data_IF_452704689858
#
_entry.id   IF_452704689858
#
_cell.length_a   1.000
_cell.length_b   1.000
_cell.length_c   1.000
_cell.angle_alpha   90.00
_cell.angle_beta   90.00
_cell.angle_gamma   90.00
#
_symmetry.space_group_name_H-M   'P 1'
#
loop_
_entity.id
_entity.type
_entity.pdbx_description
1 polymer ?
#
# COMPACT_ATOMS: atom_id res chain seq x y z
N UNK A 1 -65.16 -7.08 -35.91
CA UNK A 1 -63.98 -7.20 -35.90
C UNK A 1 -62.81 -6.53 -35.38
N UNK A 2 -61.89 -6.77 -34.46
CA UNK A 2 -61.26 -8.01 -33.97
C UNK A 2 -60.72 -7.87 -32.30
N UNK A 3 -61.67 -8.03 -32.07
CA UNK A 3 -60.20 -7.63 -30.57
C UNK A 3 -59.15 -9.39 -30.10
N UNK A 4 -59.45 -9.93 -30.79
CA UNK A 4 -58.71 -11.47 -30.76
C UNK A 4 -57.29 -10.79 -32.01
N UNK A 5 -57.74 -9.62 -32.79
CA UNK A 5 -56.85 -9.40 -33.69
C UNK A 5 -55.75 -8.17 -33.33
N UNK A 6 -56.21 -7.41 -32.25
CA UNK A 6 -55.73 -6.44 -32.14
C UNK A 6 -54.66 -6.47 -30.57
N UNK A 7 -55.55 -7.80 -29.98
CA UNK A 7 -54.31 -8.58 -28.73
C UNK A 7 -53.51 -9.58 -29.72
N UNK A 8 -53.80 -10.28 -30.52
CA UNK A 8 -52.69 -10.69 -31.12
C UNK A 8 -51.69 -9.97 -31.49
N UNK A 9 -51.96 -8.87 -32.45
CA UNK A 9 -51.34 -7.82 -32.67
C UNK A 9 -50.28 -6.83 -31.34
N UNK A 10 -50.83 -6.67 -30.59
CA UNK A 10 -50.25 -6.39 -29.24
C UNK A 10 -49.28 -7.44 -28.63
N UNK A 11 -49.64 -8.80 -28.68
CA UNK A 11 -48.81 -10.09 -28.56
C UNK A 11 -47.45 -10.29 -29.22
N UNK A 12 -47.37 -9.47 -30.45
CA UNK A 12 -46.45 -9.74 -31.61
C UNK A 12 -45.64 -8.40 -31.47
N UNK A 13 -46.12 -7.80 -31.23
CA UNK A 13 -45.20 -6.23 -30.92
C UNK A 13 -44.21 -5.75 -29.43
N UNK A 14 -44.91 -6.87 -28.92
CA UNK A 14 -44.14 -7.15 -27.13
C UNK A 14 -43.38 -8.55 -27.37
N UNK A 15 -43.53 -9.33 -28.31
CA UNK A 15 -43.12 -9.76 -28.69
C UNK A 15 -41.65 -9.75 -29.89
N UNK A 16 -41.88 -9.08 -30.58
CA UNK A 16 -40.81 -7.86 -31.25
C UNK A 16 -39.86 -7.14 -30.52
N UNK A 17 -40.69 -6.71 -29.71
CA UNK A 17 -39.66 -5.59 -28.92
C UNK A 17 -38.44 -6.22 -27.99
N UNK A 18 -39.56 -7.82 -27.31
CA UNK A 18 -38.31 -8.26 -26.33
C UNK A 18 -37.11 -9.00 -27.33
N UNK A 19 -37.47 -9.11 -28.48
CA UNK A 19 -36.37 -9.58 -30.14
C UNK A 19 -35.07 -8.42 -30.18
N UNK A 20 -35.71 -7.32 -29.80
CA UNK A 20 -34.85 -6.37 -30.60
C UNK A 20 -34.44 -5.60 -29.08
N UNK A 21 -34.38 -6.27 -28.07
CA UNK A 21 -34.03 -5.71 -27.11
C UNK A 21 -34.37 -4.70 -26.16
N UNK A 22 -35.44 -3.74 -26.98
CA UNK A 22 -35.74 -2.49 -26.48
C UNK A 22 -37.09 -3.50 -25.32
N UNK A 23 -36.38 -2.23 -24.08
CA UNK A 23 -36.96 -1.89 -22.96
C UNK A 23 -37.44 -1.36 -22.73
N UNK A 24 -39.22 -0.91 -22.75
CA UNK A 24 -39.55 0.78 -22.63
C UNK A 24 -39.58 0.83 -21.07
N UNK A 25 -38.73 1.67 -21.23
CA UNK A 25 -38.84 2.65 -19.55
C UNK A 25 -39.40 3.43 -20.03
N UNK A 26 -41.20 3.25 -19.44
CA UNK A 26 -41.82 4.16 -18.23
C UNK A 26 -41.47 4.23 -17.31
N UNK A 27 -41.90 5.68 -16.26
CA UNK A 27 -41.71 6.11 -15.54
C UNK A 27 -41.86 5.83 -14.12
N UNK A 28 -41.23 5.54 -13.33
CA UNK A 28 -41.09 5.58 -11.88
C UNK A 28 -39.80 5.36 -10.83
N UNK A 29 -39.30 6.69 -10.91
CA UNK A 29 -38.39 6.46 -9.37
C UNK A 29 -37.11 5.89 -9.11
N UNK A 30 -36.34 7.13 -9.00
CA UNK A 30 -34.83 6.93 -7.81
C UNK A 30 -33.88 5.40 -7.72
N UNK A 31 -32.84 6.07 -7.90
CA UNK A 31 -31.66 5.53 -7.55
C UNK A 31 -31.29 3.56 -7.90
N UNK A 32 -30.06 3.91 -7.99
CA UNK A 32 -28.86 3.61 -7.93
C UNK A 32 -27.75 3.29 -9.48
N UNK A 33 -26.76 3.66 -8.88
CA UNK A 33 -25.03 3.25 -9.28
C UNK A 33 -25.02 2.25 -10.27
N UNK A 34 -23.79 2.21 -10.97
CA UNK A 34 -22.58 1.24 -11.92
C UNK A 34 -23.20 1.07 -13.07
N UNK A 35 -22.50 1.58 -14.55
CA UNK A 35 -21.76 1.18 -14.89
C UNK A 35 -21.27 2.11 -16.03
N UNK A 36 -20.08 3.13 -15.51
CA UNK A 36 -19.08 3.21 -16.90
C UNK A 36 -18.30 2.19 -17.39
N UNK A 37 -18.52 1.35 -18.28
CA UNK A 37 -17.95 0.64 -19.41
C UNK A 37 -16.93 1.72 -20.43
N UNK A 38 -15.93 1.33 -20.27
CA UNK A 38 -15.36 1.64 -21.12
C UNK A 38 -15.36 2.49 -22.26
N UNK A 39 -14.63 3.60 -22.54
CA UNK A 39 -14.57 4.28 -23.95
C UNK A 39 -12.82 3.88 -24.73
N UNK A 40 -12.32 3.13 -25.20
CA UNK A 40 -11.67 3.03 -25.93
C UNK A 40 -11.70 4.27 -26.66
N UNK A 41 -10.45 5.19 -26.20
CA UNK A 41 -10.04 6.17 -27.32
C UNK A 41 -9.05 5.60 -27.64
N UNK A 42 -8.89 5.43 -29.77
CA UNK A 42 -8.27 5.26 -29.79
C UNK A 42 -6.88 5.90 -30.42
N UNK A 43 -5.58 6.38 -30.03
CA UNK A 43 -4.69 6.62 -30.76
C UNK A 43 -3.61 6.14 -31.69
N UNK A 44 -3.52 6.56 -33.04
CA UNK A 44 -2.43 6.13 -34.13
C UNK A 44 -1.50 7.04 -34.02
N UNK A 45 -0.20 5.80 -33.81
CA UNK A 45 0.70 6.76 -33.87
C UNK A 45 1.47 5.64 -35.13
N UNK A 46 1.36 7.30 -36.55
CA UNK A 46 1.87 6.81 -37.57
C UNK A 46 3.82 6.38 -38.20
N UNK A 47 3.35 4.84 -38.43
CA UNK A 47 4.32 4.81 -39.35
C UNK A 47 6.37 5.12 -38.95
N UNK A 48 6.89 3.58 -39.34
CA UNK A 48 7.99 4.13 -40.39
C UNK A 48 8.51 2.42 -40.87
N UNK A 49 8.73 1.79 -41.81
CA UNK A 49 8.93 0.68 -42.48
C UNK A 49 10.05 -0.50 -42.73
N UNK A 50 9.95 -1.59 -42.80
CA UNK A 50 10.26 -2.73 -43.93
C UNK A 50 11.67 -3.29 -44.09
N UNK A 51 12.65 -4.05 -44.41
CA UNK A 51 11.55 -5.29 -45.14
C UNK A 51 11.99 -6.51 -44.45
N UNK A 52 11.24 -7.65 -44.73
CA UNK A 52 10.88 -8.52 -45.50
C UNK A 52 11.69 -9.86 -45.93
N UNK A 53 11.52 -11.19 -45.51
CA UNK A 53 11.89 -12.31 -46.38
C UNK A 53 11.29 -13.79 -45.76
N UNK A 54 11.09 -14.92 -46.50
CA UNK A 54 9.66 -16.04 -46.19
C UNK A 54 10.07 -17.06 -46.74
N UNK A 55 9.35 -18.23 -46.16
CA UNK A 55 8.71 -19.62 -46.85
C UNK A 55 7.80 -20.52 -45.62
N UNK A 56 6.55 -20.66 -46.10
CA UNK A 56 6.14 -21.42 -47.46
C UNK A 56 6.12 -22.73 -46.38
N UNK A 57 4.78 -23.38 -45.89
CA UNK A 57 4.53 -25.01 -47.15
C UNK A 57 3.34 -24.87 -46.56
N UNK A 58 2.57 -24.85 -47.88
CA UNK A 58 0.61 -25.64 -47.73
C UNK A 58 0.68 -27.34 -48.48
N UNK A 59 0.05 -27.75 -48.25
CA UNK A 59 -1.47 -28.05 -48.60
C UNK A 59 -2.15 -29.48 -48.42
N UNK A 60 -3.17 -30.24 -48.98
CA UNK A 60 -4.31 -29.38 -49.12
C UNK A 60 -5.59 -29.76 -48.35
N UNK A 61 -6.69 -29.15 -49.20
CA UNK A 61 -8.27 -28.95 -48.21
C UNK A 61 -9.15 -29.20 -49.67
N UNK A 62 -9.93 -30.31 -49.04
CA UNK A 62 -11.55 -30.66 -49.52
C UNK A 62 -12.08 -31.09 -48.05
N UNK A 63 -13.63 -30.54 -47.81
CA UNK A 63 -14.77 -29.81 -48.28
C UNK A 63 -15.67 -29.25 -47.66
N UNK A 64 -16.48 -28.73 -47.78
CA UNK A 64 -17.12 -27.77 -47.09
C UNK A 64 -18.55 -28.80 -46.49
N UNK A 65 -18.98 -28.56 -45.74
CA UNK A 65 -20.32 -28.04 -45.16
C UNK A 65 -20.43 -27.28 -43.82
N UNK A 66 -20.93 -26.69 -43.89
CA UNK A 66 -21.98 -25.51 -42.38
C UNK A 66 -22.51 -26.16 -41.56
N UNK A 67 -22.02 -26.18 -40.62
CA UNK A 67 -23.32 -26.38 -39.06
C UNK A 67 -22.48 -26.11 -38.00
N UNK A 68 -22.03 -25.09 -36.79
CA UNK A 68 -21.24 -25.15 -36.09
C UNK A 68 -22.33 -24.64 -34.67
N UNK A 69 -23.59 -25.59 -33.99
CA UNK A 69 -24.17 -25.60 -32.61
C UNK A 69 -23.38 -25.80 -31.86
N UNK A 70 -23.12 -25.22 -30.79
CA UNK A 70 -22.15 -25.09 -29.75
C UNK A 70 -22.39 -27.00 -28.67
N UNK A 71 -21.76 -27.32 -27.81
CA UNK A 71 -22.35 -28.88 -27.38
C UNK A 71 -23.15 -28.25 -26.29
N UNK A 72 -24.12 -29.19 -25.75
CA UNK A 72 -24.92 -29.11 -24.42
C UNK A 72 -24.09 -29.23 -23.41
N UNK A 73 -23.69 -28.43 -22.29
CA UNK A 73 -23.22 -28.08 -21.38
C UNK A 73 -23.81 -29.47 -20.41
N UNK A 74 -23.11 -30.25 -19.71
CA UNK A 74 -23.22 -32.00 -19.26
C UNK A 74 -23.44 -31.53 -17.88
N UNK A 75 -24.18 -30.26 -17.30
CA UNK A 75 -24.02 -29.97 -16.03
C UNK A 75 -26.28 -29.96 -15.82
N UNK A 76 -26.90 -30.80 -16.33
CA UNK A 76 -28.08 -30.67 -15.86
C UNK A 76 -28.70 -32.52 -15.82
N UNK A 77 -27.97 -33.27 -16.44
CA UNK A 77 -28.34 -34.36 -16.44
C UNK A 77 -28.63 -35.75 -15.49
N UNK A 78 -27.95 -35.20 -14.13
CA UNK A 78 -27.39 -35.96 -13.15
C UNK A 78 -28.15 -36.13 -11.63
N UNK A 79 -29.71 -35.35 -11.89
CA UNK A 79 -30.77 -35.00 -10.42
C UNK A 79 -31.73 -35.97 -10.72
N UNK A 80 -32.32 -36.30 -11.67
CA UNK A 80 -33.72 -36.94 -12.18
C UNK A 80 -33.25 -38.35 -12.57
N UNK A 81 -32.15 -39.09 -13.03
CA UNK A 81 -32.09 -40.73 -13.04
C UNK A 81 -31.22 -41.52 -11.60
N UNK A 82 -31.26 -40.40 -10.46
CA UNK A 82 -30.51 -41.07 -9.49
C UNK A 82 -31.61 -41.66 -8.55
N UNK A 83 -32.67 -40.96 -8.63
CA UNK A 83 -33.66 -41.68 -7.67
C UNK A 83 -34.26 -42.69 -8.31
N UNK A 84 -34.30 -42.88 -9.34
CA UNK A 84 -34.91 -44.28 -10.03
C UNK A 84 -34.15 -45.12 -9.90
N UNK A 85 -32.96 -45.31 -9.42
CA UNK A 85 -32.05 -46.27 -8.89
C UNK A 85 -31.68 -46.77 -7.39
N UNK A 86 -32.12 -46.31 -6.83
CA UNK A 86 -32.20 -46.24 -5.06
C UNK A 86 -32.89 -47.65 -4.39
N UNK A 87 -33.72 -47.85 -5.18
CA UNK A 87 -34.53 -49.44 -4.72
C UNK A 87 -33.95 -50.55 -4.73
N UNK A 88 -33.13 -50.52 -5.56
CA UNK A 88 -32.40 -52.03 -5.64
C UNK A 88 -30.95 -52.53 -5.38
N UNK A 89 -30.56 -52.48 -4.89
CA UNK A 89 -29.08 -53.18 -4.52
C UNK A 89 -28.76 -53.32 -3.34
N UNK A 90 -29.62 -54.36 -2.85
CA UNK A 90 -29.38 -55.91 -1.35
C UNK A 90 -28.17 -56.48 -1.63
N UNK A 91 -26.87 -55.45 -1.91
CA UNK A 91 -25.13 -55.93 -1.79
C UNK A 91 -24.45 -55.37 -1.49
N UNK A 92 -23.41 -55.83 -0.79
CA UNK A 92 -22.23 -54.89 -0.78
C UNK A 92 -21.86 -53.67 -1.09
N UNK A 93 -21.93 -53.37 -2.32
CA UNK A 93 -21.92 -52.06 -3.49
C UNK A 93 -23.35 -51.23 -3.07
N UNK A 94 -24.20 -51.41 -2.24
CA UNK A 94 -25.39 -50.76 -1.51
C UNK A 94 -24.86 -50.47 -0.23
N UNK A 95 -24.19 -51.11 0.73
CA UNK A 95 -23.50 -50.58 2.12
C UNK A 95 -22.82 -49.09 1.55
N UNK A 96 -21.50 -49.58 1.22
CA UNK A 96 -20.46 -48.50 0.38
C UNK A 96 -20.89 -47.21 -0.10
N UNK A 97 -22.10 -47.37 -0.94
CA UNK A 97 -23.08 -46.05 -1.44
C UNK A 97 -23.69 -45.73 -0.11
N UNK A 98 -24.35 -46.30 0.75
CA UNK A 98 -24.79 -45.74 1.84
C UNK A 98 -23.82 -44.93 2.53
N UNK A 99 -22.29 -45.97 2.80
CA UNK A 99 -21.81 -44.62 3.59
C UNK A 99 -21.08 -43.25 3.17
N UNK A 100 -20.87 -43.56 1.84
CA UNK A 100 -20.45 -42.61 0.68
C UNK A 100 -21.41 -41.01 1.13
N UNK A 101 -22.54 -41.93 1.32
CA UNK A 101 -23.69 -40.70 1.43
C UNK A 101 -23.57 -39.99 2.73
N UNK A 102 -23.55 -40.67 3.68
CA UNK A 102 -23.73 -40.45 4.94
C UNK A 102 -22.57 -39.22 5.75
N UNK A 103 -20.98 -39.86 5.02
CA UNK A 103 -20.02 -39.18 4.54
C UNK A 103 -20.15 -37.60 4.29
N UNK A 104 -20.81 -37.94 2.61
CA UNK A 104 -21.38 -36.33 2.06
C UNK A 104 -22.37 -35.78 3.17
N UNK A 105 -23.64 -36.33 3.61
CA UNK A 105 -23.86 -35.60 4.61
C UNK A 105 -23.51 -35.47 5.79
N UNK A 106 -22.65 -35.65 6.67
CA UNK A 106 -21.63 -35.03 7.41
C UNK A 106 -20.84 -34.23 7.13
N UNK A 107 -20.28 -34.07 5.63
CA UNK A 107 -19.41 -32.87 5.28
C UNK A 107 -20.53 -31.60 4.86
N UNK A 108 -21.69 -31.85 4.62
CA UNK A 108 -22.81 -30.90 4.50
C UNK A 108 -23.17 -30.37 6.09
N UNK A 109 -23.11 -31.08 6.77
CA UNK A 109 -23.72 -30.45 8.07
C UNK A 109 -22.55 -29.76 9.03
N UNK A 110 -21.40 -30.50 8.94
CA UNK A 110 -20.07 -30.14 9.10
C UNK A 110 -20.22 -28.42 8.70
N UNK A 111 -20.23 -27.95 6.87
CA UNK A 111 -20.55 -26.94 6.24
C UNK A 111 -21.60 -25.60 6.85
N UNK A 112 -22.54 -26.42 7.26
CA UNK A 112 -23.60 -25.88 7.40
C UNK A 112 -23.55 -24.97 9.36
N UNK A 113 -23.20 -25.86 9.73
CA UNK A 113 -22.41 -25.32 11.26
C UNK A 113 -21.48 -24.43 11.19
N UNK A 114 -20.35 -24.62 10.49
CA UNK A 114 -19.35 -23.73 9.86
C UNK A 114 -19.96 -22.30 9.50
N UNK A 115 -20.75 -22.11 8.75
CA UNK A 115 -21.52 -21.25 7.79
C UNK A 115 -22.14 -20.14 9.29
N UNK A 116 -22.98 -21.19 9.62
CA UNK A 116 -23.85 -20.61 10.84
C UNK A 116 -23.03 -19.90 12.10
N UNK A 117 -22.05 -20.56 12.28
CA UNK A 117 -20.97 -19.94 13.37
C UNK A 117 -20.52 -18.37 12.26
N UNK A 118 -19.95 -18.42 11.69
CA UNK A 118 -19.41 -17.51 10.97
C UNK A 118 -20.95 -16.22 10.58
N UNK A 119 -21.63 -16.72 10.14
CA UNK A 119 -22.68 -15.85 10.41
C UNK A 119 -23.51 -15.16 11.83
N UNK A 120 -23.40 -16.02 13.00
CA UNK A 120 -23.36 -15.76 14.14
C UNK A 120 -22.79 -14.67 14.92
N UNK A 121 -21.05 -14.72 14.60
CA UNK A 121 -20.24 -13.98 14.83
C UNK A 121 -20.51 -12.67 13.72
N UNK A 122 -20.67 -12.64 12.95
CA UNK A 122 -21.04 -11.53 12.12
C UNK A 122 -22.29 -10.57 12.93
N UNK A 123 -23.20 -11.16 12.68
CA UNK A 123 -24.35 -10.51 13.84
C UNK A 123 -23.85 -10.02 14.96
N UNK A 124 -23.19 -10.91 16.26
CA UNK A 124 -22.21 -10.12 17.32
C UNK A 124 -21.74 -9.18 16.62
N UNK A 125 -20.99 -8.64 15.66
CA UNK A 125 -19.69 -8.03 15.23
C UNK A 125 -20.68 -6.66 15.27
N UNK A 126 -22.17 -6.92 13.97
CA UNK A 126 -22.31 -5.61 13.80
C UNK A 126 -23.35 -5.30 15.08
N UNK A 127 -23.52 -6.01 15.86
CA UNK A 127 -24.48 -5.41 16.78
C UNK A 127 -23.47 -4.57 17.81
N UNK A 128 -21.77 -5.15 18.13
CA UNK A 128 -21.72 -4.35 18.54
C UNK A 128 -20.61 -3.24 17.59
N UNK A 129 -20.88 -2.91 16.51
CA UNK A 129 -20.85 -1.86 15.59
C UNK A 129 -21.72 -1.24 15.85
N UNK A 130 -23.16 -1.22 16.01
CA UNK A 130 -23.95 -0.74 16.52
C UNK A 130 -24.12 0.16 17.34
N UNK A 131 -24.43 -0.34 18.27
CA UNK A 131 -24.04 -0.05 20.00
C UNK A 131 -22.70 0.86 20.05
N UNK A 132 -21.51 0.82 19.45
CA UNK A 132 -20.32 1.44 19.62
C UNK A 132 -21.10 3.25 18.74
N UNK A 133 -21.55 3.02 17.83
CA UNK A 133 -22.12 4.38 17.06
C UNK A 133 -23.25 4.85 17.77
N UNK A 134 -24.07 4.16 18.49
CA UNK A 134 -25.61 4.88 19.07
C UNK A 134 -24.18 5.32 20.73
N UNK A 135 -23.27 4.59 20.91
CA UNK A 135 -22.68 5.52 22.07
C UNK A 135 -22.04 7.15 21.53
N UNK A 136 -21.58 6.96 20.12
CA UNK A 136 -20.99 8.03 19.35
C UNK A 136 -21.82 9.08 19.37
N UNK A 137 -22.77 8.47 18.79
CA UNK A 137 -24.07 9.53 18.18
C UNK A 137 -24.54 9.66 19.67
N UNK A 138 -25.23 9.52 20.98
CA UNK A 138 -25.31 10.06 22.58
C UNK A 138 -24.45 11.05 22.74
N UNK A 139 -22.75 11.21 22.80
CA UNK A 139 -22.01 11.66 22.85
C UNK A 139 -22.00 13.11 21.91
N UNK A 140 -22.70 12.71 20.65
CA UNK A 140 -22.37 13.91 19.57
C UNK A 140 -23.64 15.02 20.14
N UNK A 141 -24.90 13.97 20.12
CA UNK A 141 -25.90 14.77 20.72
C UNK A 141 -25.79 15.79 22.38
N UNK A 142 -24.87 15.22 23.15
CA UNK A 142 -24.23 15.79 24.47
C UNK A 142 -23.96 16.47 24.11
N UNK A 143 -22.99 16.91 23.38
CA UNK A 143 -22.02 17.96 23.28
C UNK A 143 -22.81 18.81 22.56
N UNK A 144 -24.31 18.65 21.28
CA UNK A 144 -24.65 19.67 20.97
C UNK A 144 -25.37 20.11 21.75
N UNK A 145 -26.15 19.35 22.46
CA UNK A 145 -26.94 20.06 23.55
C UNK A 145 -26.13 21.15 24.60
N UNK A 146 -24.79 20.67 25.18
CA UNK A 146 -24.11 21.45 25.75
C UNK A 146 -23.72 22.76 24.97
N UNK A 147 -23.40 22.63 23.48
CA UNK A 147 -23.52 24.07 23.36
C UNK A 147 -24.55 24.72 22.88
N UNK A 148 -25.96 24.22 22.30
CA UNK A 148 -27.36 24.94 22.53
C UNK A 148 -27.00 25.55 24.18
N UNK A 149 -27.41 24.59 24.99
CA UNK A 149 -27.38 25.54 26.44
C UNK A 149 -26.26 26.70 26.78
N UNK A 150 -24.80 26.57 26.06
CA UNK A 150 -24.16 27.57 26.42
C UNK A 150 -24.37 28.79 25.42
N UNK A 151 -25.07 28.47 24.54
CA UNK A 151 -26.04 29.53 23.42
C UNK A 151 -27.09 30.23 24.26
N UNK A 152 -27.75 29.47 24.60
CA UNK A 152 -28.95 30.00 25.30
C UNK A 152 -29.03 30.64 27.00
N UNK A 153 -27.62 30.28 27.42
CA UNK A 153 -26.78 30.74 28.77
C UNK A 153 -26.55 32.00 28.22
N UNK A 154 -27.65 33.31 28.04
CA UNK A 154 -27.50 34.80 27.67
C UNK A 154 -25.94 35.19 28.57
N UNK A 155 -25.21 36.28 27.98
CA UNK A 155 -24.08 36.17 28.74
C UNK A 155 -25.00 37.43 29.59
N UNK A 156 -24.66 37.55 30.95
CA UNK A 156 -25.11 38.31 31.94
C UNK A 156 -24.78 39.84 31.28
N UNK A 157 -26.78 40.45 31.43
CA UNK A 157 -26.58 41.71 30.57
C UNK A 157 -25.54 42.67 30.96
N UNK A 158 -24.60 43.37 29.83
CA UNK A 158 -23.59 44.22 30.54
C UNK A 158 -24.20 45.40 31.39
N UNK A 159 -23.69 45.70 32.10
CA UNK A 159 -24.57 47.20 32.61
C UNK A 159 -23.72 48.00 31.67
N UNK A 160 -25.14 49.02 31.12
CA UNK A 160 -25.16 50.12 29.77
C UNK A 160 -23.81 51.01 30.20
N UNK A 161 -22.95 50.93 28.98
CA UNK A 161 -22.04 52.42 29.41
C UNK A 161 -22.64 53.68 29.96
N UNK A 162 -21.97 54.19 31.32
CA UNK A 162 -22.17 55.11 31.01
C UNK A 162 -21.61 56.57 29.99
N UNK A 163 -22.31 57.30 29.76
CA UNK A 163 -21.59 58.50 28.89
C UNK A 163 -20.37 59.23 29.72
N UNK A 164 -19.29 58.48 28.93
CA UNK A 164 -17.86 59.29 29.42
C UNK A 164 -17.60 60.08 28.15
N UNK A 165 -17.56 61.70 28.69
CA UNK A 165 -17.50 62.54 27.46
C UNK A 165 -16.17 62.39 26.68
N UNK A 166 -16.08 61.98 25.65
CA UNK A 166 -14.88 62.65 24.50
C UNK A 166 -14.09 63.84 24.51
N UNK A 167 -13.18 63.65 25.12
CA UNK A 167 -12.16 65.50 24.95
C UNK A 167 -11.83 65.30 23.06
N UNK A 168 -12.05 66.38 22.79
CA UNK A 168 -12.22 67.13 21.43
C UNK A 168 -10.69 67.47 21.03
N UNK A 169 -10.04 66.85 20.48
CA UNK A 169 -8.94 67.07 19.96
C UNK A 169 -8.59 68.19 18.68
N UNK A 170 -8.28 68.60 18.62
CA UNK A 170 -8.62 69.82 18.02
C UNK A 170 -7.02 69.36 17.27
N UNK A 171 -7.06 69.55 15.77
CA UNK A 171 -5.56 69.72 15.35
C UNK A 171 -5.31 71.13 14.86
N UNK A 172 -4.19 71.69 15.60
CA UNK A 172 -3.48 72.66 14.88
C UNK A 172 -3.34 72.51 13.68
N UNK A 173 -3.18 73.67 12.49
CA UNK A 173 -2.86 74.04 11.51
C UNK A 173 -2.45 75.48 11.58
N UNK A 174 -1.24 76.11 11.63
CA UNK A 174 -0.81 77.36 11.46
C UNK A 174 -0.60 78.71 9.92
N UNK A 175 -0.89 79.66 9.84
CA UNK A 175 -0.99 80.23 9.07
C UNK A 175 -2.23 81.51 8.66
N UNK A 176 -1.92 82.80 9.66
CA UNK A 176 -1.06 83.69 8.75
C UNK A 176 -1.89 84.32 7.27
N UNK A 177 -2.67 85.24 7.33
CA UNK A 177 -2.81 86.75 6.63
C UNK A 177 -3.91 87.64 7.14
N UNK A 178 -3.02 89.04 7.82
CA UNK A 178 -3.37 90.28 7.60
C UNK A 178 -4.57 90.76 8.47
N UNK A 179 -4.77 90.93 9.57
CA UNK A 179 -5.44 92.53 10.42
C UNK A 179 -5.32 93.35 10.96
N UNK A 180 -5.25 94.77 10.26
CA UNK A 180 -4.54 96.04 10.98
C UNK A 180 -6.13 96.38 11.62
N UNK A 181 -5.84 96.55 13.41
CA UNK A 181 -6.81 97.39 13.66
C UNK A 181 -6.73 98.81 13.75
N UNK A 182 -6.86 99.65 12.55
CA UNK A 182 -7.00 100.95 12.61
C UNK A 182 -7.92 101.80 13.51
N UNK A 183 -7.21 102.13 14.95
CA UNK A 183 -8.06 103.92 14.52
C UNK A 183 -9.41 103.88 15.85
N UNK A 184 -8.93 103.44 17.16
CA UNK A 184 -9.97 104.47 17.84
C UNK A 184 -10.17 105.76 17.55
N UNK A 185 -10.24 106.51 17.04
CA UNK A 185 -10.43 108.25 17.03
C UNK A 185 -11.25 108.38 18.14
N UNK A 186 -10.96 108.84 19.35
CA UNK A 186 -11.80 109.55 20.27
C UNK A 186 -12.39 110.64 19.78
N UNK A 187 -14.04 110.54 19.65
CA UNK A 187 -14.89 112.03 19.50
C UNK A 187 -14.51 113.22 20.78
N UNK A 188 -14.64 114.12 20.41
CA UNK A 188 -14.13 115.44 21.40
C UNK A 188 -15.64 116.03 22.15
N UNK A 189 -15.54 116.07 23.64
CA UNK A 189 -16.08 116.60 24.73
C UNK A 189 -16.82 118.10 23.80
N UNK A 190 -18.08 118.08 23.02
CA UNK A 190 -18.78 119.43 22.98
C UNK A 190 -19.16 119.78 24.11
N UNK A 191 -19.60 120.97 24.36
CA UNK A 191 -20.17 121.45 25.38
C UNK A 191 -21.71 121.12 25.06
N UNK A 192 -22.07 121.25 26.80
CA UNK A 192 -23.85 120.55 26.72
C UNK A 192 -24.77 121.03 25.71
N UNK A 193 -25.26 120.93 23.76
CA UNK A 193 -25.80 121.34 23.51
C UNK A 193 -27.13 121.55 23.87
N UNK A 194 -27.01 122.28 24.18
CA UNK A 194 -29.15 123.35 24.30
C UNK A 194 -29.76 122.13 23.30
N UNK A 195 -30.81 121.43 23.18
CA UNK A 195 -31.58 120.40 22.45
C UNK A 195 -32.76 121.48 22.39
N UNK A 196 -32.38 122.66 21.09
CA UNK A 196 -33.26 123.38 20.71
C UNK A 196 -33.70 122.59 19.97
N UNK A 197 -35.48 121.62 20.50
CA UNK A 197 -35.88 120.78 19.14
C UNK A 197 -36.43 121.69 17.99
N UNK A 198 -37.14 121.48 17.06
CA UNK A 198 -36.96 122.14 15.79
C UNK A 198 -38.57 123.42 16.89
N UNK A 199 -39.37 123.16 17.17
CA UNK A 199 -40.35 124.48 17.74
C UNK A 199 -40.27 125.11 19.01
N UNK A 200 -38.89 124.83 19.42
CA UNK A 200 -38.84 125.15 21.48
C UNK A 200 -38.10 126.49 21.26
N UNK A 201 -37.05 127.05 20.12
CA UNK A 201 -36.81 128.63 20.36
C UNK A 201 -36.85 129.60 20.98
N UNK A 202 -38.66 130.21 20.49
CA UNK A 202 -39.27 131.20 20.99
C UNK A 202 -39.65 130.70 22.53
N UNK A 203 -40.18 129.81 22.77
CA UNK A 203 -40.83 129.48 24.20
C UNK A 203 -39.51 129.83 25.27
N UNK A 204 -38.19 129.38 24.77
CA UNK A 204 -37.00 128.99 25.91
C UNK A 204 -36.55 130.61 25.58
N UNK A 205 -36.65 131.48 24.68
CA UNK A 205 -35.84 133.32 24.76
C UNK A 205 -37.42 134.01 25.41
N UNK A 206 -38.43 133.37 25.57
CA UNK A 206 -39.27 134.38 26.60
C UNK A 206 -39.12 133.87 27.88
N UNK A 207 -38.73 132.70 28.34
CA UNK A 207 -38.55 132.48 29.81
C UNK A 207 -37.58 132.41 30.46
N UNK A 208 -35.87 132.75 29.34
CA UNK A 208 -34.83 133.47 30.04
C UNK A 208 -35.17 135.00 30.37
N UNK A 209 -35.86 135.55 29.82
CA UNK A 209 -35.89 137.08 29.64
C UNK A 209 -37.67 137.79 29.96
N UNK A 210 -38.12 137.49 31.42
CA UNK A 210 -39.57 137.57 31.84
C UNK A 210 -40.09 139.18 32.08
N UNK A 211 -38.78 140.48 32.09
CA UNK A 211 -39.48 141.69 31.92
C UNK A 211 -39.70 142.16 30.76
N UNK A 212 -39.50 140.77 29.44
CA UNK A 212 -39.57 141.97 27.80
C UNK A 212 -41.31 141.40 27.72
N UNK A 213 -41.73 143.12 27.88
CA UNK A 213 -43.19 142.89 27.31
C UNK A 213 -43.12 143.32 25.61
N UNK A 214 -42.97 141.98 24.94
CA UNK A 214 -42.97 141.92 23.28
C UNK A 214 -44.69 141.84 23.48
N UNK A 215 -44.71 143.21 22.33
CA UNK A 215 -46.11 143.26 21.54
C UNK A 215 -46.19 141.36 20.87
N UNK A 216 -47.87 141.41 21.19
CA UNK A 216 -48.22 140.61 20.37
C UNK A 216 -48.01 140.03 19.02
N UNK A 217 -48.37 141.08 18.08
CA UNK A 217 -47.88 141.11 16.78
C UNK A 217 -46.30 140.85 16.45
N UNK A 218 -45.68 141.26 17.13
CA UNK A 218 -43.55 140.70 17.10
C UNK A 218 -43.46 139.32 17.49
N UNK A 219 -44.50 139.03 18.41
CA UNK A 219 -44.38 137.42 18.86
C UNK A 219 -44.82 136.93 17.83
N UNK A 220 -45.75 136.97 16.67
CA UNK A 220 -46.31 136.06 15.67
C UNK A 220 -45.41 136.12 14.55
N UNK A 221 -44.45 137.22 14.23
CA UNK A 221 -43.98 137.24 13.50
C UNK A 221 -42.23 136.22 13.63
N UNK A 222 -41.86 136.89 14.88
CA UNK A 222 -41.03 135.43 15.55
C UNK A 222 -41.27 134.45 15.53
N UNK A 223 -42.68 133.79 15.50
CA UNK A 223 -42.99 132.45 15.25
C UNK A 223 -42.79 132.22 14.01
N UNK A 224 -43.42 133.17 13.34
CA UNK A 224 -43.44 132.84 11.69
C UNK A 224 -42.05 132.27 10.88
N UNK A 225 -40.96 133.21 11.73
CA UNK A 225 -39.89 133.20 10.91
C UNK A 225 -39.34 131.60 11.64
N UNK A 226 -39.33 131.14 12.49
CA UNK A 226 -39.13 129.70 13.01
C UNK A 226 -39.44 128.85 12.40
N UNK A 227 -40.79 129.10 12.20
CA UNK A 227 -41.58 127.99 11.08
C UNK A 227 -40.31 127.95 9.48
N UNK A 228 -40.46 128.88 9.08
CA UNK A 228 -39.60 128.97 7.62
C UNK A 228 -38.26 128.39 7.67
N UNK A 229 -37.82 128.76 8.65
CA UNK A 229 -36.18 128.29 9.10
C UNK A 229 -36.16 126.82 9.12
N UNK A 230 -37.13 125.96 9.87
CA UNK A 230 -37.17 124.57 10.15
C UNK A 230 -37.75 124.09 8.54
N UNK A 231 -38.50 124.80 7.91
CA UNK A 231 -38.65 124.49 6.86
C UNK A 231 -37.70 124.24 5.87
N UNK A 232 -37.12 125.02 5.70
CA UNK A 232 -35.97 125.53 4.83
C UNK A 232 -34.65 124.19 5.27
N UNK A 233 -34.24 124.21 6.65
CA UNK A 233 -33.84 122.95 7.11
C UNK A 233 -34.29 121.25 6.99
N UNK A 234 -35.35 121.34 7.07
CA UNK A 234 -36.04 120.26 6.47
C UNK A 234 -35.86 119.84 4.69
N UNK A 235 -36.13 120.58 4.22
CA UNK A 235 -35.65 121.10 2.57
C UNK A 235 -34.22 120.46 1.92
N UNK A 236 -33.37 121.07 2.73
CA UNK A 236 -32.11 120.90 2.35
C UNK A 236 -31.22 119.82 3.07
N UNK A 237 -31.77 118.98 4.09
CA UNK A 237 -31.49 117.47 4.84
C UNK A 237 -32.32 116.57 3.00
N UNK A 238 -31.86 116.22 2.34
CA UNK A 238 -31.93 115.30 1.65
C UNK A 238 -32.30 113.57 2.45
N UNK A 239 -32.42 113.67 3.26
CA UNK A 239 -32.29 112.38 4.05
C UNK A 239 -33.46 111.47 3.43
N UNK A 240 -34.25 111.67 3.07
CA UNK A 240 -35.39 110.49 1.81
C UNK A 240 -34.80 110.25 0.80
N UNK A 241 -33.91 110.87 0.56
CA UNK A 241 -33.35 110.20 -1.10
C UNK A 241 -32.12 109.16 -0.13
N UNK A 242 -31.73 109.49 0.54
CA UNK A 242 -30.34 108.54 1.10
C UNK A 242 -31.27 107.91 1.73
N UNK A 243 -32.26 107.89 2.45
CA UNK A 243 -32.84 106.35 3.37
C UNK A 243 -33.59 105.82 1.92
N UNK A 244 -33.74 105.84 1.17
CA UNK A 244 -34.75 105.23 -0.03
C UNK A 244 -32.85 104.17 -0.96
N UNK A 245 -31.98 104.98 -0.96
CA UNK A 245 -31.06 104.46 -0.98
C UNK A 245 -30.17 102.97 -0.36
N UNK A 246 -30.20 103.66 0.87
CA UNK A 246 -30.03 102.54 2.30
C UNK A 246 -31.15 101.32 2.16
N UNK A 247 -32.16 101.33 2.11
CA UNK A 247 -33.09 100.96 1.73
C UNK A 247 -33.11 99.82 0.61
N UNK A 248 -32.82 100.08 -0.74
CA UNK A 248 -32.36 99.43 -1.77
C UNK A 248 -31.54 98.31 -1.61
N UNK A 249 -30.05 98.99 -1.19
CA UNK A 249 -29.05 98.39 -0.28
C UNK A 249 -28.88 97.37 0.49
N UNK A 250 -29.96 97.09 1.50
CA UNK A 250 -30.44 96.58 2.25
C UNK A 250 -31.17 95.46 1.98
N UNK A 251 -31.77 95.84 0.96
CA UNK A 251 -33.04 94.88 -0.05
C UNK A 251 -31.77 93.81 -1.33
N UNK A 252 -31.25 94.63 -1.39
CA UNK A 252 -30.29 93.91 -2.48
C UNK A 252 -29.39 93.08 -2.04
N UNK A 253 -28.60 93.00 -0.69
CA UNK A 253 -28.16 92.54 0.56
C UNK A 253 -28.91 91.40 0.68
N UNK A 254 -29.55 91.34 1.18
CA UNK A 254 -30.84 90.69 1.83
C UNK A 254 -31.06 89.64 0.26
N UNK A 255 -30.94 89.81 -0.50
CA UNK A 255 -30.86 89.07 -2.13
C UNK A 255 -30.29 88.55 -2.43
N UNK A 256 -29.13 88.80 -2.21
CA UNK A 256 -27.45 87.95 -2.18
C UNK A 256 -27.50 87.28 -1.16
N UNK A 257 -27.38 87.61 0.12
CA UNK A 257 -28.17 86.08 1.25
C UNK A 257 -28.84 85.12 1.04
N UNK A 258 -29.41 85.57 0.80
CA UNK A 258 -30.61 84.75 0.62
C UNK A 258 -30.56 83.55 -0.75
N UNK A 259 -30.06 83.95 -2.13
CA UNK A 259 -28.98 83.67 -3.00
C UNK A 259 -27.60 82.49 -2.45
N UNK A 260 -26.85 83.41 -1.79
CA UNK A 260 -25.91 82.61 -0.94
C UNK A 260 -26.25 81.39 -0.07
N UNK A 261 -27.16 81.70 0.78
CA UNK A 261 -27.90 80.48 0.88
C UNK A 261 -28.76 79.05 0.41
N UNK A 262 -29.26 80.12 -1.07
CA UNK A 262 -29.59 79.14 -1.75
C UNK A 262 -28.30 77.73 -2.24
N UNK A 263 -27.32 78.55 -2.42
CA UNK A 263 -26.37 77.76 -3.22
C UNK A 263 -25.48 77.27 -2.23
N UNK A 264 -25.52 77.40 -1.01
CA UNK A 264 -24.93 76.52 0.01
C UNK A 264 -25.85 74.88 0.70
N UNK A 265 -27.52 75.35 0.24
CA UNK A 265 -27.92 74.36 -0.06
C UNK A 265 -27.95 73.69 -0.63
N UNK A 266 -27.92 73.82 -1.76
CA UNK A 266 -27.43 72.82 -3.24
C UNK A 266 -26.22 72.38 -2.85
N UNK A 267 -25.51 73.02 -2.41
CA UNK A 267 -23.86 72.20 -2.49
C UNK A 267 -23.85 71.18 -1.28
N UNK A 268 -24.86 71.47 -0.14
CA UNK A 268 -24.97 70.40 0.92
C UNK A 268 -25.64 69.19 0.05
N UNK A 269 -26.65 69.58 -0.81
CA UNK A 269 -27.70 68.39 -1.48
C UNK A 269 -26.66 67.92 -2.07
N UNK A 270 -26.04 68.35 -2.47
CA UNK A 270 -24.20 67.11 -3.91
C UNK A 270 -23.68 66.75 -3.56
N UNK A 271 -23.22 67.19 -2.07
CA UNK A 271 -22.40 66.59 -1.30
C UNK A 271 -23.20 64.98 -0.28
N UNK A 272 -24.42 65.51 0.22
CA UNK A 272 -25.10 64.28 0.14
C UNK A 272 -25.14 63.35 -0.83
N UNK A 273 -25.57 63.94 -2.16
CA UNK A 273 -25.99 62.49 -3.27
C UNK A 273 -24.56 61.94 -4.05
N UNK A 274 -23.26 62.85 -3.53
CA UNK A 274 -22.22 62.59 -3.45
C UNK A 274 -21.73 61.18 -2.88
N UNK A 275 -21.79 61.56 -1.55
CA UNK A 275 -22.02 60.48 -0.57
C UNK A 275 -22.68 59.22 -0.20
N UNK A 276 -24.30 59.21 -1.22
CA UNK A 276 -24.79 58.22 -1.29
C UNK A 276 -24.11 57.19 -2.22
N UNK A 277 -23.31 58.02 -3.38
CA UNK A 277 -23.33 57.10 -4.74
C UNK A 277 -22.16 56.73 -4.67
N UNK A 278 -21.39 57.42 -3.53
CA UNK A 278 -20.40 56.63 -2.98
C UNK A 278 -20.50 55.21 -1.87
N UNK A 279 -21.63 55.49 -1.02
CA UNK A 279 -22.08 54.35 -0.27
C UNK A 279 -22.63 53.26 -1.01
N UNK A 280 -22.87 53.65 -2.48
CA UNK A 280 -23.85 52.53 -3.31
C UNK A 280 -22.65 52.04 -3.92
N UNK A 281 -21.63 52.34 -4.62
CA UNK A 281 -20.40 51.81 -5.36
C UNK A 281 -19.60 51.32 -3.95
N UNK A 282 -19.86 51.17 -2.58
CA UNK A 282 -18.77 50.80 -1.34
C UNK A 282 -19.90 49.13 -1.56
N UNK A 283 -21.42 49.41 -1.11
CA UNK A 283 -21.92 48.59 -1.13
C UNK A 283 -22.36 47.28 -1.80
N UNK A 284 -22.19 47.85 -3.46
CA UNK A 284 -21.95 46.86 -4.16
C UNK A 284 -20.68 46.02 -4.60
N UNK A 285 -19.90 46.61 -4.31
CA UNK A 285 -17.94 46.12 -4.28
C UNK A 285 -18.19 45.07 -3.10
N UNK A 286 -18.47 45.82 -1.91
CA UNK A 286 -18.72 44.69 -0.69
C UNK A 286 -19.77 42.94 -0.92
N UNK A 287 -20.98 43.70 -1.63
CA UNK A 287 -21.28 42.18 -2.16
C UNK A 287 -20.70 41.48 -3.04
N UNK A 288 -20.26 41.65 -4.38
CA UNK A 288 -19.60 41.21 -5.15
C UNK A 288 -18.52 40.29 -4.48
N UNK A 289 -17.29 41.19 -3.51
CA UNK A 289 -16.29 40.44 -2.87
C UNK A 289 -16.87 39.37 -2.07
N UNK A 290 -18.08 39.84 -1.41
CA UNK A 290 -18.59 38.28 -0.71
C UNK A 290 -19.00 37.42 -1.42
N UNK A 291 -19.44 37.62 -2.36
CA UNK A 291 -19.84 36.53 -3.41
C UNK A 291 -18.34 35.65 -4.00
N UNK A 292 -17.38 36.59 -4.15
CA UNK A 292 -16.74 35.85 -5.03
C UNK A 292 -16.14 35.51 -3.83
N UNK A 293 -15.69 35.50 -2.67
CA UNK A 293 -15.67 34.65 -1.41
C UNK A 293 -16.05 33.39 -1.19
N UNK A 294 -17.35 33.62 -1.39
CA UNK A 294 -18.27 32.38 -0.96
C UNK A 294 -17.62 31.56 -2.15
N UNK A 295 -17.82 31.61 -3.45
CA UNK A 295 -17.02 31.01 -4.24
C UNK A 295 -16.11 30.36 -4.32
N UNK A 296 -15.12 30.96 -3.90
CA UNK A 296 -13.42 30.59 -3.21
C UNK A 296 -13.63 29.12 -2.16
N UNK A 297 -14.57 29.61 -1.32
CA UNK A 297 -14.75 28.54 -0.11
C UNK A 297 -15.31 27.48 -0.54
N UNK A 298 -16.65 27.40 -1.59
CA UNK A 298 -16.96 26.54 -2.04
C UNK A 298 -15.88 25.86 -3.30
N UNK A 299 -15.20 26.19 -4.16
CA UNK A 299 -13.90 25.34 -4.62
C UNK A 299 -13.12 24.88 -4.13
N UNK A 300 -12.60 25.61 -2.82
CA UNK A 300 -11.92 25.12 -1.58
C UNK A 300 -12.00 24.03 -0.85
N UNK A 301 -13.53 23.77 -0.52
CA UNK A 301 -14.68 23.21 0.04
C UNK A 301 -14.31 21.29 -0.87
N UNK A 302 -15.08 21.81 -2.07
CA UNK A 302 -15.09 20.87 -3.47
C UNK A 302 -13.72 20.02 -3.31
N UNK A 303 -12.49 20.86 -3.56
CA UNK A 303 -10.99 20.66 -4.19
C UNK A 303 -10.81 19.43 -2.47
N UNK A 304 -10.97 19.74 -1.40
CA UNK A 304 -10.61 19.26 -0.40
C UNK A 304 -11.69 17.14 -0.49
N UNK A 305 -13.22 17.74 -0.89
CA UNK A 305 -13.47 16.63 -0.97
C UNK A 305 -12.77 15.62 -2.10
N UNK A 306 -12.94 16.09 -3.25
CA UNK A 306 -12.05 15.48 -4.62
C UNK A 306 -10.87 14.54 -4.29
N UNK A 307 -9.84 15.57 -3.45
CA UNK A 307 -8.60 15.42 -2.89
C UNK A 307 -8.57 14.16 -2.20
N UNK A 308 -9.85 14.29 -1.24
CA UNK A 308 -9.93 12.56 0.09
C UNK A 308 -10.08 11.77 -0.69
N UNK A 309 -11.42 11.84 -1.61
CA UNK A 309 -12.14 10.69 -2.91
C UNK A 309 -10.78 9.83 -3.03
N UNK A 310 -10.15 10.64 -3.87
CA UNK A 310 -8.88 9.98 -4.17
C UNK A 310 -7.82 9.70 -3.60
N UNK A 311 -7.66 9.92 -2.41
CA UNK A 311 -6.56 9.36 -1.50
C UNK A 311 -7.35 8.43 -0.98
N UNK A 312 -8.54 8.33 -0.56
CA UNK A 312 -9.23 7.10 -0.45
C UNK A 312 -9.49 5.98 -0.95
N UNK A 313 -9.47 6.35 -2.51
CA UNK A 313 -9.62 5.30 -3.89
C UNK A 313 -8.03 4.92 -3.63
N UNK A 314 -7.04 5.88 -3.61
CA UNK A 314 -5.75 5.26 -3.69
C UNK A 314 -4.99 4.36 -2.50
N UNK A 315 -5.94 4.47 -1.09
CA UNK A 315 -5.52 3.39 -0.09
C UNK A 315 -6.27 2.59 0.16
N UNK A 316 -7.12 2.50 -0.85
CA UNK A 316 -8.54 0.82 -1.01
C UNK A 316 -7.40 0.21 -2.10
N UNK A 317 -6.91 0.74 -3.07
CA UNK A 317 -6.01 0.11 -4.21
C UNK A 317 -4.53 -0.33 -3.60
N UNK A 318 -4.07 0.25 -2.49
CA UNK A 318 -2.41 -0.41 -1.78
C UNK A 318 -3.26 -1.63 -1.14
N UNK A 319 -4.43 -1.28 -0.10
CA UNK A 319 -4.78 -2.33 0.86
C UNK A 319 -5.20 -3.46 -0.09
N UNK A 320 -5.94 -3.98 -1.43
CA UNK A 320 -6.03 -4.90 -2.24
C UNK A 320 -4.68 -5.09 -3.05
N UNK A 321 -4.02 -4.56 -3.11
CA UNK A 321 -2.42 -4.90 -3.73
C UNK A 321 -1.53 -5.13 -2.94
N UNK A 322 -1.86 -5.21 -1.34
CA UNK A 322 -1.12 -6.11 -0.69
C UNK A 322 -1.55 -7.06 -0.02
N UNK A 323 -2.85 -7.43 0.19
CA UNK A 323 -3.73 -8.45 -0.01
C UNK A 323 -3.51 -9.43 -1.09
N UNK A 324 -3.32 -9.06 -2.40
CA UNK A 324 -2.93 -9.46 -3.35
C UNK A 324 -1.63 -10.20 -3.39
N UNK A 325 -0.68 -9.54 -2.70
CA UNK A 325 0.77 -10.17 -2.62
C UNK A 325 0.84 -11.11 -1.85
N UNK A 326 -0.07 -11.02 -0.47
CA UNK A 326 -0.29 -11.93 0.68
C UNK A 326 -0.91 -13.03 0.17
N UNK A 327 -1.74 -13.22 -0.84
CA UNK A 327 -2.21 -13.88 -1.57
C UNK A 327 -1.80 -15.19 -1.93
N UNK A 328 -0.63 -14.29 -2.85
CA UNK A 328 0.59 -14.78 -3.83
C UNK A 328 1.36 -15.24 -3.06
N UNK A 329 1.95 -15.06 -2.10
CA UNK A 329 3.20 -15.57 -1.19
C UNK A 329 2.22 -16.67 -0.44
N UNK A 330 1.17 -16.97 0.09
CA UNK A 330 0.64 -17.74 0.81
C UNK A 330 0.88 -19.06 -0.80
N UNK A 331 0.22 -18.38 -1.40
CA UNK A 331 -0.26 -19.67 -2.74
C UNK A 331 1.64 -20.60 -2.63
N UNK A 332 2.26 -19.46 -2.99
CA UNK A 332 3.92 -20.05 -3.54
C UNK A 332 3.96 -20.77 -2.26
N UNK A 333 3.70 -20.61 -0.74
CA UNK A 333 3.99 -21.28 0.30
C UNK A 333 3.94 -22.58 0.17
N UNK A 334 2.02 -22.00 0.03
CA UNK A 334 1.62 -23.99 -0.21
C UNK A 334 2.02 -24.69 -1.19
N UNK A 335 2.33 -24.18 -2.23
CA UNK A 335 3.00 -24.93 -3.50
C UNK A 335 4.20 -25.37 -2.96
N UNK A 336 5.00 -25.02 -2.13
CA UNK A 336 6.40 -25.46 -1.86
C UNK A 336 6.28 -26.25 -0.98
N UNK A 337 5.77 -26.50 -0.22
CA UNK A 337 4.49 -26.86 0.94
C UNK A 337 4.90 -28.56 0.27
N UNK A 338 4.18 -28.60 -0.83
CA UNK A 338 3.31 -29.60 -2.14
C UNK A 338 4.62 -30.18 -2.00
N UNK A 339 5.59 -29.17 -2.54
CA UNK A 339 6.54 -29.55 -3.51
C UNK A 339 7.84 -30.81 -2.60
N UNK A 340 8.19 -30.38 -1.48
CA UNK A 340 8.44 -30.49 -0.21
C UNK A 340 7.97 -31.79 -0.30
N UNK A 341 6.39 -31.97 0.34
CA UNK A 341 6.20 -33.38 0.98
C UNK A 341 6.36 -34.43 -0.41
N UNK A 342 6.22 -33.76 -1.80
CA UNK A 342 6.95 -34.64 -2.87
C UNK A 342 8.01 -35.11 -2.88
N UNK A 343 8.98 -34.95 -2.49
CA UNK A 343 10.09 -34.58 -2.23
C UNK A 343 10.17 -35.75 -1.00
N UNK A 344 9.73 -35.43 -0.28
CA UNK A 344 10.05 -36.51 1.05
C UNK A 344 9.26 -38.03 0.94
N UNK A 345 8.63 -37.79 0.31
CA UNK A 345 7.81 -39.38 -0.65
C UNK A 345 8.70 -40.35 -1.26
N UNK A 346 9.09 -38.87 -1.89
CA UNK A 346 10.25 -39.77 -3.22
C UNK A 346 11.61 -40.48 -2.89
N UNK A 347 12.08 -39.42 -1.40
CA UNK A 347 13.03 -39.77 -0.93
C UNK A 347 13.11 -41.32 0.06
N UNK A 348 11.60 -41.17 0.80
CA UNK A 348 11.54 -41.99 1.67
C UNK A 348 11.21 -43.59 1.00
N UNK A 349 10.94 -43.56 -0.33
CA UNK A 349 10.58 -44.88 -1.41
C UNK A 349 12.31 -45.08 -1.85
N UNK A 350 13.08 -44.20 -2.19
CA UNK A 350 14.33 -44.63 -2.47
C UNK A 350 14.94 -45.10 -1.50
N UNK A 351 15.22 -44.34 0.34
CA UNK A 351 15.79 -45.21 1.32
C UNK A 351 14.89 -46.82 1.65
N UNK A 352 13.98 -46.58 1.03
CA UNK A 352 13.33 -48.19 1.46
C UNK A 352 13.67 -49.38 0.34
N UNK A 353 13.76 -48.80 -0.91
CA UNK A 353 14.76 -49.63 -1.64
C UNK A 353 15.88 -50.28 -1.67
N UNK A 354 16.80 -48.76 -0.87
CA UNK A 354 18.26 -48.98 -0.44
C UNK A 354 17.86 -49.87 0.71
N UNK A 355 17.13 -49.76 1.34
CA UNK A 355 17.02 -50.97 3.03
C UNK A 355 17.23 -52.56 2.09
N UNK A 356 16.18 -52.61 1.52
CA UNK A 356 15.87 -53.78 0.68
C UNK A 356 17.29 -54.23 0.01
N UNK A 357 17.66 -53.10 -0.59
CA UNK A 357 19.30 -53.97 -1.32
C UNK A 357 20.05 -54.23 -0.25
N UNK A 358 20.33 -53.35 1.10
CA UNK A 358 21.21 -53.43 1.62
C UNK A 358 21.07 -55.08 2.56
N UNK A 359 19.88 -55.14 2.91
CA UNK A 359 19.30 -56.42 3.84
C UNK A 359 19.72 -57.51 2.73
N UNK A 360 19.30 -57.82 1.40
CA UNK A 360 19.98 -58.92 0.74
C UNK A 360 21.48 -58.68 0.51
N UNK A 361 22.28 -57.56 0.79
CA UNK A 361 23.79 -57.48 -0.17
C UNK A 361 24.01 -58.04 1.26
N UNK A 362 23.51 -58.00 2.71
CA UNK A 362 24.04 -58.18 4.08
C UNK A 362 23.83 -60.16 4.11
N UNK A 363 22.40 -60.65 3.76
CA UNK A 363 22.52 -61.79 3.49
C UNK A 363 23.35 -62.49 2.96
N UNK A 364 23.65 -62.04 1.53
CA UNK A 364 24.29 -62.74 0.55
C UNK A 364 25.91 -62.60 0.99
N UNK A 365 26.46 -61.70 1.62
CA UNK A 365 27.68 -61.21 2.64
C UNK A 365 27.95 -62.21 3.50
N UNK A 366 26.37 -62.53 4.39
CA UNK A 366 26.55 -64.05 5.07
C UNK A 366 26.52 -65.04 4.70
N UNK A 367 26.34 -65.41 3.62
CA UNK A 367 26.21 -66.30 3.48
C UNK A 367 27.44 -66.96 2.33
N UNK A 368 27.68 -65.71 1.83
CA UNK A 368 29.15 -65.87 0.98
C UNK A 368 30.73 -65.84 2.17
N UNK A 369 30.79 -65.54 3.60
CA UNK A 369 31.37 -65.73 4.70
C UNK A 369 31.17 -67.15 5.08
N UNK A 370 29.72 -67.73 5.43
CA UNK A 370 29.97 -69.04 5.32
C UNK A 370 30.32 -70.36 4.52
N UNK A 371 30.45 -70.09 3.37
CA UNK A 371 30.59 -70.25 2.33
C UNK A 371 32.51 -71.08 2.59
N UNK A 372 32.60 -69.37 2.46
CA UNK A 372 34.24 -68.86 2.90
C UNK A 372 35.35 -69.84 3.95
N UNK A 373 34.32 -69.73 5.33
CA UNK A 373 34.63 -70.97 6.24
C UNK A 373 34.42 -71.99 5.89
N UNK A 374 33.63 -72.69 5.13
CA UNK A 374 33.68 -74.17 5.22
C UNK A 374 35.07 -74.49 3.70
N UNK A 375 34.84 -73.78 2.44
CA UNK A 375 35.81 -73.90 1.81
C UNK A 375 37.41 -74.03 3.17
N UNK A 376 37.48 -72.86 3.79
CA UNK A 376 38.84 -72.92 4.69
C UNK A 376 39.23 -73.61 4.99
N UNK A 377 38.09 -74.07 6.26
CA UNK A 377 38.05 -75.56 6.89
C UNK A 377 38.38 -76.75 6.09
N UNK A 378 38.39 -76.72 4.91
CA UNK A 378 38.40 -77.95 3.99
C UNK A 378 39.62 -77.77 3.25
N UNK A 379 39.84 -76.59 2.90
CA UNK A 379 41.67 -76.03 2.32
C UNK A 379 42.50 -76.56 3.72
N UNK A 380 42.24 -75.92 5.01
CA UNK A 380 43.29 -76.61 6.16
C UNK A 380 43.31 -77.86 6.09
N UNK A 381 42.48 -79.02 5.82
CA UNK A 381 42.18 -80.34 6.41
C UNK A 381 42.84 -80.75 5.32
N UNK A 382 43.06 -80.40 3.81
CA UNK A 382 43.71 -81.33 2.62
C UNK A 382 45.44 -81.05 2.69
N UNK A 383 45.82 -79.59 3.61
CA UNK A 383 46.92 -78.96 3.78
C UNK A 383 47.41 -79.65 4.56
N UNK A 384 46.78 -80.44 5.99
CA UNK A 384 47.04 -80.90 7.18
C UNK A 384 47.47 -83.17 6.69
N UNK A 385 46.45 -83.20 5.64
CA UNK A 385 46.46 -84.24 4.71
C UNK A 385 47.79 -84.25 4.13
N UNK A 386 48.18 -83.39 3.46
CA UNK A 386 49.43 -83.17 2.38
C UNK A 386 50.30 -83.33 3.73
N UNK A 387 50.60 -82.81 4.32
CA UNK A 387 51.77 -82.45 5.52
C UNK A 387 51.92 -83.69 6.05
N UNK A 388 50.96 -84.42 6.39
CA UNK A 388 50.90 -85.52 6.96
C UNK A 388 51.87 -86.60 6.09
N UNK A 389 51.41 -86.48 4.73
CA UNK A 389 51.84 -87.81 3.52
C UNK A 389 52.98 -87.03 3.25
N UNK A 390 53.66 -85.86 3.16
CA UNK A 390 54.47 -85.45 3.32
C UNK A 390 55.96 -85.86 4.29
N UNK A 391 55.21 -85.78 5.61
CA UNK A 391 56.33 -86.38 6.93
C UNK A 391 56.08 -88.16 6.78
N UNK A 392 55.27 -88.93 6.13
CA UNK A 392 54.92 -90.45 6.13
C UNK A 392 56.10 -90.56 4.85
N UNK A 393 56.05 -89.84 3.90
CA UNK A 393 56.89 -89.87 2.88
C UNK A 393 58.29 -89.39 3.09
N UNK A 394 58.71 -88.75 3.83
CA UNK A 394 59.94 -88.45 4.29
C UNK A 394 60.78 -89.49 5.23
N UNK A 395 59.60 -90.06 6.13
CA UNK A 395 59.79 -90.96 7.24
C UNK A 395 60.35 -92.38 5.91
N UNK A 396 59.71 -92.63 5.34
CA UNK A 396 59.82 -93.97 4.37
C UNK A 396 60.91 -93.70 3.59
N UNK A 397 61.64 -92.55 3.05
CA UNK A 397 62.44 -92.41 2.03
C UNK A 397 63.79 -92.39 3.48
N UNK A 398 63.54 -91.61 4.93
CA UNK A 398 64.49 -92.71 5.89
C UNK A 398 64.63 -93.72 5.82
N UNK A 399 63.76 -94.36 6.02
CA UNK A 399 64.05 -95.93 6.37
C UNK A 399 64.79 -96.71 5.22
N UNK A 400 64.34 -96.08 3.60
CA UNK A 400 64.97 -96.96 2.84
C UNK A 400 66.27 -96.66 2.46
N UNK A 401 66.41 -95.41 2.58
CA UNK A 401 67.84 -94.78 2.78
C UNK A 401 68.90 -95.75 4.10
N UNK A 402 68.40 -96.05 5.53
CA UNK A 402 68.72 -96.89 6.47
C UNK A 402 69.08 -98.14 6.01
N UNK A 403 67.98 -98.43 5.12
CA UNK A 403 67.98 -100.28 4.83
C UNK A 403 69.63 -100.42 3.44
N UNK A 404 69.20 -99.16 2.51
CA UNK A 404 70.36 -98.81 1.48
C UNK A 404 72.05 -99.16 2.28
N UNK A 405 71.92 -98.03 3.23
CA UNK A 405 73.42 -98.19 4.11
C UNK A 405 73.92 -99.51 4.51
N UNK A 406 72.83 -100.26 5.38
CA UNK A 406 73.12 -100.90 5.86
C UNK A 406 73.43 -102.56 4.84
N UNK A 407 72.72 -102.59 3.78
CA UNK A 407 72.95 -103.48 2.82
C UNK A 407 74.17 -103.20 1.90
N UNK A 408 74.76 -101.93 1.58
CA UNK A 408 76.34 -101.59 1.37
C UNK A 408 76.91 -102.03 2.27
N UNK A 409 76.24 -101.36 3.81
CA UNK A 409 77.86 -102.17 4.35
C UNK A 409 77.69 -103.56 4.24
N UNK A 410 76.96 -104.51 4.32
CA UNK A 410 76.82 -106.12 4.52
C UNK A 410 77.66 -106.83 3.57
N UNK A 411 77.32 -106.20 2.61
CA UNK A 411 77.66 -105.93 1.02
C UNK A 411 79.49 -105.94 0.91
N UNK A 412 79.50 -105.11 1.94
CA UNK A 412 80.54 -104.61 2.08
C UNK A 412 81.93 -105.43 2.70
N UNK A 413 81.49 -106.07 3.52
CA UNK A 413 81.69 -107.11 5.26
C UNK A 413 81.92 -108.37 4.01
N UNK A 414 80.99 -108.72 3.37
CA UNK A 414 81.15 -109.88 2.40
C UNK A 414 82.39 -110.02 1.74
N UNK A 415 82.39 -108.82 1.11
CA UNK A 415 83.83 -108.19 -0.16
C UNK A 415 84.90 -108.96 0.63
N UNK A 416 84.76 -108.07 2.23
CA UNK A 416 86.08 -107.95 2.87
C UNK A 416 86.50 -109.65 3.52
N UNK A 417 85.68 -110.61 4.03
CA UNK A 417 85.15 -112.01 3.92
C UNK A 417 85.85 -112.54 2.80
N UNK A 418 85.34 -112.36 1.77
CA UNK A 418 85.68 -112.91 0.52
C UNK A 418 87.37 -112.43 0.23
N UNK A 419 87.77 -111.09 0.35
CA UNK A 419 88.94 -111.16 0.44
C UNK A 419 90.06 -111.95 1.78
N UNK A 420 89.43 -111.73 2.78
CA UNK A 420 89.99 -112.54 3.89
C UNK A 420 90.27 -113.99 3.56
N UNK A 421 89.18 -114.79 3.08
CA UNK A 421 89.50 -116.38 2.52
C UNK A 421 90.35 -116.29 1.57
N UNK A 422 90.23 -115.49 0.43
CA UNK A 422 91.41 -115.57 -0.53
C UNK A 422 93.10 -115.49 0.01
N UNK A 423 92.66 -114.46 0.99
CA UNK A 423 94.17 -114.47 1.87
C UNK A 423 94.40 -115.38 2.24
N UNK A 424 93.74 -116.58 2.91
CA UNK A 424 93.81 -117.31 3.81
C UNK A 424 93.88 -118.25 3.37
N UNK A 425 93.47 -118.38 1.90
CA UNK A 425 93.54 -119.55 0.99
C UNK A 425 94.98 -119.65 0.50
N UNK A 426 95.67 -118.38 -0.06
CA UNK A 426 96.87 -117.98 -0.34
C UNK A 426 98.10 -118.54 0.99
N UNK A 427 97.38 -119.07 1.86
CA UNK A 427 98.53 -119.59 2.68
C UNK A 427 99.28 -121.07 1.86
N UNK A 428 99.89 -120.76 1.25
CA UNK A 428 100.73 -121.68 0.63
C UNK A 428 101.14 -122.80 1.12
N UNK A 429 100.34 -123.60 2.12
CA UNK A 429 100.85 -125.22 2.65
C UNK A 429 100.20 -125.58 1.45
N UNK A 430 99.66 -125.94 0.77
CA UNK A 430 99.76 -126.49 -0.74
C UNK A 430 101.09 -126.63 -1.43
N UNK A 431 101.78 -125.09 -1.40
CA UNK A 431 103.17 -125.40 -2.57
C UNK A 431 104.15 -125.20 -1.55
N UNK A 432 103.64 -125.31 -0.11
CA UNK A 432 105.14 -125.30 1.15
C UNK A 432 105.10 -126.86 0.92
N UNK A 433 104.12 -127.75 0.91
CA UNK A 433 104.04 -129.11 0.78
C UNK A 433 104.80 -129.78 -0.09
N UNK A 434 103.97 -129.10 -1.60
CA UNK A 434 104.46 -129.99 -2.77
C UNK A 434 106.02 -129.19 -2.73
N UNK A 435 106.62 -127.93 -2.18
CA UNK A 435 108.06 -128.25 -2.33
C UNK A 435 108.73 -129.09 -1.31
N UNK A 436 108.50 -129.48 0.13
CA UNK A 436 108.65 -130.28 0.69
C UNK A 436 109.17 -131.96 -0.06
N UNK A 437 107.69 -131.88 -0.77
CA UNK A 437 107.79 -132.68 -1.36
C UNK A 437 109.01 -132.87 -2.48
N UNK A 438 108.94 -132.03 -3.06
CA UNK A 438 110.00 -131.81 -4.18
C UNK A 438 111.38 -132.17 -4.13
N UNK A 439 111.30 -131.61 -2.57
CA UNK A 439 112.74 -131.39 -1.33
C UNK A 439 112.93 -133.32 -1.37
N UNK A 440 112.11 -134.02 -0.98
CA UNK A 440 112.24 -135.21 -0.15
C UNK A 440 112.49 -135.94 -1.15
N UNK A 441 111.70 -135.87 -2.95
CA UNK A 441 112.23 -136.89 -4.02
C UNK A 441 113.94 -136.16 -4.33
N UNK A 442 114.27 -135.21 -4.24
CA UNK A 442 115.64 -135.06 -4.73
C UNK A 442 116.75 -135.24 -3.51
N UNK A 443 116.07 -135.29 -2.48
CA UNK A 443 117.01 -135.74 -1.29
C UNK A 443 116.83 -137.13 -1.19
N UNK A 444 116.00 -137.97 -1.62
CA UNK A 444 116.05 -139.53 -2.57
C UNK A 444 116.76 -140.06 -3.57
N UNK A 445 116.68 -139.14 -4.95
CA UNK A 445 117.63 -138.90 -6.05
C UNK A 445 119.04 -138.98 -5.26
N UNK A 446 119.48 -137.89 -4.66
CA UNK A 446 120.58 -137.22 -4.06
C UNK A 446 121.26 -138.69 -3.20
N UNK A 447 120.12 -139.43 -2.45
CA UNK A 447 121.07 -140.51 -1.67
C UNK A 447 120.82 -141.78 -2.67
N UNK A 448 120.37 -142.00 -3.69
CA UNK A 448 120.45 -142.88 -4.77
C UNK A 448 121.97 -142.61 -5.63
N UNK A 449 122.41 -141.58 -5.43
CA UNK A 449 123.37 -140.94 -6.10
C UNK A 449 124.27 -140.87 -5.74
N UNK A 450 124.19 -140.97 -4.12
CA UNK A 450 125.22 -141.25 -3.06
C UNK A 450 125.85 -142.48 -2.46
N UNK A 451 124.62 -143.57 -2.45
CA UNK A 451 124.89 -145.26 -2.53
C UNK A 451 125.70 -145.95 -3.80
N UNK A 452 125.35 -144.65 -4.80
CA UNK A 452 126.26 -145.51 -6.14
C UNK A 452 127.98 -144.56 -6.03
N UNK A 453 128.31 -144.00 -4.99
CA UNK A 453 129.33 -143.39 -5.42
C UNK A 453 129.76 -143.70 -3.72
N UNK A 454 129.47 -144.51 -3.26
CA UNK A 454 130.55 -145.07 -2.09
C UNK A 454 130.62 -146.84 -1.75
N UNK A 455 131.28 -147.56 -2.77
CA UNK A 455 131.86 -148.91 -2.72
C UNK A 455 132.89 -149.26 -4.01
N UNK A 456 133.75 -148.09 -3.85
CA UNK A 456 134.75 -148.66 -4.96
C UNK A 456 135.87 -147.53 -3.01
N UNK A 457 136.01 -148.72 -2.21
CA UNK A 457 136.60 -148.34 -0.96
C UNK A 457 136.67 -149.25 -0.26
#
# INVERSE_FOLDING_TARGET
>A
MSEKLSRRLHVLDSMLKRALGEHTIEEESTDEDKLSQHSDSIMDYRRKPQPATPLQKRYPSRQRSLSTSPPPSSYLFSSEFEDARQKDVRGPMGKMRKQLQKELDHKRLRAKLMTKAYEDELCAYEARERTGLAKLKAKANETEQEYKENFSKEPPKTPRPVKVHSRKTTPRNPKHSQWIPRGKLAKPKKASQMKVKDNDLLPLLLDEFPHLHISRHTMNKMWQKQLVQIEQLKSASGEDRTRLKLQSEVLDALKKHDLLVELIKKEQDNNKRLQEFKQRIHRQKCAQNKMREKRQQIARAKKYYEDYRVQLRAKMMRARTRDERIFKNLFEEGLEIQKRRLQDLRTYAKEKRAEQRRLHQNELESMENYYKDQFSMLAEAVCDERQETQTRESAQAQTLHKIKREMRSKMEKEIQQLQMMISQNDDNSFFRELEAERLKSRLQMASFQYSKNHCFL
#
